data_IF_088238093323
#
_entry.id   IF_088238093323
#
_cell.length_a   1.000
_cell.length_b   1.000
_cell.length_c   1.000
_cell.angle_alpha   90.00
_cell.angle_beta   90.00
_cell.angle_gamma   90.00
#
_symmetry.space_group_name_H-M   'P 1'
#
loop_
_entity.id
_entity.type
_entity.pdbx_description
1 polymer ?
#
# COMPACT_ATOMS: atom_id res chain seq x y z
N UNK A 1 3.05 0.82 -0.37
CA UNK A 1 3.81 0.25 0.25
C UNK A 1 3.72 -0.49 1.72
N UNK A 2 4.05 0.85 2.54
CA UNK A 2 4.11 0.93 3.67
C UNK A 2 3.29 0.57 4.52
N UNK A 3 2.02 1.31 4.09
CA UNK A 3 0.63 1.09 4.51
C UNK A 3 0.30 0.05 4.73
N UNK A 4 0.17 -1.13 3.94
CA UNK A 4 -0.33 -2.33 3.50
C UNK A 4 0.76 -3.59 4.98
N UNK A 5 2.22 -3.32 5.14
CA UNK A 5 3.09 -3.84 5.78
C UNK A 5 3.22 -3.84 6.97
N UNK A 6 2.39 -2.38 7.18
CA UNK A 6 1.91 -2.13 8.70
C UNK A 6 0.99 -2.57 9.33
N UNK A 7 -0.43 -2.84 8.47
CA UNK A 7 -1.41 -3.61 8.88
C UNK A 7 -0.90 -5.09 8.70
N UNK A 8 -0.44 -5.73 7.92
CA UNK A 8 0.17 -7.01 7.80
C UNK A 8 0.67 -7.01 9.16
N UNK A 9 2.15 -6.12 9.86
CA UNK A 9 2.47 -6.13 10.99
C UNK A 9 1.48 -6.32 12.03
N UNK A 10 0.29 -5.91 11.86
CA UNK A 10 -0.72 -5.67 13.19
C UNK A 10 -1.98 -6.34 13.01
N UNK A 11 -1.53 -6.99 12.68
CA UNK A 11 -2.87 -8.42 11.66
C UNK A 11 -3.06 -8.86 13.44
N UNK A 12 -2.69 -9.27 14.17
CA UNK A 12 -2.48 -10.14 15.32
C UNK A 12 -2.65 -9.41 16.65
N UNK A 13 -3.06 -8.20 16.55
CA UNK A 13 -3.07 -7.18 17.44
C UNK A 13 -4.25 -6.83 17.61
N UNK A 14 -5.07 -6.73 18.95
CA UNK A 14 -6.53 -6.57 19.50
C UNK A 14 -6.46 -4.89 19.62
N UNK A 15 -7.72 -5.11 18.80
CA UNK A 15 -8.37 -3.73 18.33
C UNK A 15 -7.84 -3.29 17.48
N UNK A 16 -6.97 -3.59 16.79
CA UNK A 16 -6.16 -3.09 15.57
C UNK A 16 -7.23 -2.85 14.59
N UNK A 17 -6.94 -1.23 13.98
CA UNK A 17 -8.07 -0.90 12.77
C UNK A 17 -6.69 -0.47 11.56
N UNK A 18 -7.21 -1.82 10.49
CA UNK A 18 -6.18 -1.30 9.25
C UNK A 18 -6.62 0.36 8.33
N UNK A 19 -5.46 0.71 7.92
CA UNK A 19 -5.34 1.63 7.42
C UNK A 19 -5.55 1.60 5.98
N UNK A 20 -6.76 2.16 5.29
CA UNK A 20 -6.53 2.48 4.02
C UNK A 20 -5.84 3.57 2.75
N UNK A 21 -5.08 3.21 1.87
CA UNK A 21 -4.47 4.61 1.19
C UNK A 21 -5.36 4.99 0.22
N UNK A 22 -5.81 5.79 -0.16
CA UNK A 22 -6.34 6.57 -2.03
C UNK A 22 -5.29 7.33 -2.33
N UNK A 23 -4.87 7.37 -3.43
CA UNK A 23 -3.71 8.24 -4.38
C UNK A 23 -5.10 8.08 -5.12
N UNK A 24 -4.77 9.82 -5.40
CA UNK A 24 -5.52 11.16 -6.05
C UNK A 24 -4.35 11.62 -7.41
N UNK A 25 -4.83 12.50 -7.96
CA UNK A 25 -4.03 13.33 -8.63
C UNK A 25 -3.60 14.50 -7.55
N UNK A 26 -2.64 14.97 -7.84
CA UNK A 26 -1.76 16.07 -7.04
C UNK A 26 -2.02 17.41 -7.74
N UNK A 27 -1.63 18.34 -7.44
CA UNK A 27 -1.03 19.62 -7.88
C UNK A 27 0.22 19.44 -8.75
N UNK A 28 0.24 19.86 -10.20
CA UNK A 28 1.10 19.75 -11.27
C UNK A 28 1.99 18.59 -11.51
N UNK A 29 0.70 17.33 -11.78
CA UNK A 29 0.86 16.15 -12.07
C UNK A 29 1.56 15.21 -11.19
N UNK A 30 1.84 15.95 -9.66
CA UNK A 30 1.96 14.87 -8.87
C UNK A 30 0.87 14.10 -8.32
N UNK A 31 1.40 13.20 -7.16
CA UNK A 31 0.23 12.05 -6.57
C UNK A 31 0.58 12.83 -5.19
N UNK A 32 -1.05 12.83 -5.13
CA UNK A 32 -1.23 13.10 -3.65
C UNK A 32 -2.17 11.57 -2.86
N UNK A 33 -1.56 11.34 -1.10
CA UNK A 33 -1.74 10.20 -0.62
C UNK A 33 -2.61 10.69 0.28
N UNK A 34 -3.77 9.66 0.70
CA UNK A 34 -4.74 10.40 1.80
C UNK A 34 -4.74 8.51 2.86
N UNK A 35 -4.52 8.65 3.45
CA UNK A 35 -4.67 7.49 4.52
C UNK A 35 -5.31 7.61 5.54
N UNK A 36 -6.51 6.29 5.81
CA UNK A 36 -7.65 6.88 6.48
C UNK A 36 -7.62 5.09 7.36
N UNK A 37 -8.01 5.56 8.43
CA UNK A 37 -8.13 4.61 9.27
C UNK A 37 -9.68 3.60 9.41
N UNK A 38 -9.79 2.43 9.20
CA UNK A 38 -10.92 1.86 9.04
C UNK A 38 -11.93 1.70 10.20
N UNK A 39 -13.17 2.46 10.02
CA UNK A 39 -13.83 2.44 11.70
C UNK A 39 -15.03 1.57 11.87
N UNK A 40 -14.57 0.28 11.03
CA UNK A 40 -14.87 -0.80 10.69
C UNK A 40 -15.05 -1.87 11.87
N UNK A 41 -15.55 -2.63 12.59
CA UNK A 41 -15.60 -2.98 14.22
C UNK A 41 -14.69 -4.73 13.36
N UNK A 42 -13.59 -5.00 14.07
CA UNK A 42 -13.21 -6.38 14.06
C UNK A 42 -13.79 -7.58 14.58
N UNK A 43 -13.75 -8.93 14.28
CA UNK A 43 -13.70 -10.53 14.71
C UNK A 43 -13.70 -9.98 16.44
N UNK A 44 -14.69 -10.50 17.28
CA UNK A 44 -14.84 -10.66 18.05
C UNK A 44 -14.14 -12.00 18.69
N UNK A 45 -13.45 -12.34 19.46
CA UNK A 45 -13.33 -13.86 20.24
C UNK A 45 -13.54 -13.94 21.28
N UNK A 46 -14.10 -14.55 22.12
CA UNK A 46 -13.83 -15.18 23.33
C UNK A 46 -12.59 -15.65 23.98
N UNK A 47 -11.95 -14.78 25.61
CA UNK A 47 -11.17 -15.40 25.96
C UNK A 47 -11.04 -16.77 27.20
N UNK A 48 -10.39 -17.54 27.60
CA UNK A 48 -10.74 -18.57 28.26
C UNK A 48 -11.36 -17.59 29.41
N UNK A 49 -10.94 -16.67 29.95
CA UNK A 49 -11.46 -15.89 31.46
C UNK A 49 -13.38 -15.92 31.39
N UNK A 50 -13.40 -15.52 29.83
CA UNK A 50 -15.32 -15.42 29.24
C UNK A 50 -15.29 -14.17 29.44
N UNK A 51 -13.92 -12.79 28.73
CA UNK A 51 -13.98 -11.94 28.40
C UNK A 51 -14.32 -11.72 26.89
N UNK A 52 -14.74 -10.64 26.11
CA UNK A 52 -15.24 -10.69 24.85
C UNK A 52 -13.97 -9.49 24.18
N UNK A 53 -13.12 -10.22 23.57
CA UNK A 53 -12.11 -8.75 23.31
C UNK A 53 -12.34 -8.98 21.22
N UNK A 54 -11.67 -7.60 21.29
CA UNK A 54 -11.88 -7.15 19.43
C UNK A 54 -10.87 -7.70 19.05
N UNK A 55 -10.17 -8.76 17.91
CA UNK A 55 -9.40 -8.58 17.48
C UNK A 55 -9.13 -7.46 16.17
N UNK A 56 -7.93 -7.77 15.17
CA UNK A 56 -7.86 -6.83 14.23
C UNK A 56 -8.69 -6.87 13.13
N UNK A 57 -9.02 -5.83 12.28
CA UNK A 57 -10.29 -5.79 11.18
C UNK A 57 -9.25 -6.34 9.90
N UNK A 58 -7.83 -6.64 9.87
CA UNK A 58 -7.02 -6.53 8.85
C UNK A 58 -7.16 -8.18 8.62
N UNK A 59 -7.30 -7.62 6.96
CA UNK A 59 -7.54 -9.28 6.04
C UNK A 59 -6.05 -10.01 5.27
N UNK A 60 -5.55 -10.66 5.73
CA UNK A 60 -4.12 -10.90 4.52
C UNK A 60 -4.44 -11.28 3.15
N UNK A 61 -5.76 -11.78 2.97
CA UNK A 61 -6.11 -11.78 1.63
C UNK A 61 -6.38 -10.40 0.83
N UNK A 62 -6.50 -9.71 1.56
CA UNK A 62 -6.56 -8.55 1.20
C UNK A 62 -5.02 -7.59 1.24
N UNK A 63 -4.40 -7.45 2.15
CA UNK A 63 -3.27 -7.10 1.89
C UNK A 63 -1.92 -7.61 1.00
N UNK A 64 -1.97 -9.00 0.76
CA UNK A 64 -1.34 -9.67 -0.33
C UNK A 64 -1.49 -9.09 -1.57
N UNK A 65 -2.31 -8.99 -2.16
CA UNK A 65 -2.58 -8.49 -3.79
C UNK A 65 -2.55 -6.60 -3.88
N UNK A 66 -2.58 -6.22 -2.07
CA UNK A 66 -2.39 -4.52 -2.55
C UNK A 66 -0.86 -4.57 -2.63
N UNK A 67 0.03 -4.95 -1.66
CA UNK A 67 1.61 -5.18 -1.66
C UNK A 67 2.20 -5.53 -3.56
N UNK A 68 1.25 -6.63 -4.11
CA UNK A 68 2.07 -7.25 -5.64
C UNK A 68 1.71 -6.03 -6.33
N UNK A 69 0.43 -5.26 -6.16
CA UNK A 69 -0.01 -4.25 -7.26
C UNK A 69 0.83 -3.30 -7.24
N UNK A 70 1.11 -2.69 -5.87
CA UNK A 70 2.09 -1.65 -5.66
C UNK A 70 3.53 -1.82 -6.19
N UNK A 71 3.80 -3.12 -6.39
CA UNK A 71 5.38 -3.67 -6.78
C UNK A 71 5.25 -3.83 -8.16
N UNK A 72 3.96 -3.62 -8.96
CA UNK A 72 3.75 -4.12 -10.24
C UNK A 72 3.76 -2.26 -10.84
N UNK A 73 2.90 -1.58 -10.13
CA UNK A 73 3.05 -0.10 -10.01
C UNK A 73 4.72 0.73 -10.02
N UNK A 74 5.03 0.56 -9.34
CA UNK A 74 6.40 0.71 -9.15
C UNK A 74 7.68 -0.08 -10.06
N UNK A 75 7.45 -1.04 -10.74
CA UNK A 75 8.28 -1.53 -11.84
C UNK A 75 8.00 -0.87 -12.99
N UNK A 76 6.54 -0.78 -13.19
CA UNK A 76 5.61 0.28 -14.43
C UNK A 76 6.63 1.87 -14.61
N UNK A 77 6.52 2.51 -13.40
CA UNK A 77 7.21 3.48 -13.39
C UNK A 77 8.91 3.65 -13.66
N UNK A 78 9.49 2.76 -13.15
CA UNK A 78 11.25 2.15 -13.31
C UNK A 78 11.04 2.00 -15.20
N UNK A 79 10.26 1.25 -15.47
CA UNK A 79 10.21 1.09 -16.99
C UNK A 79 10.28 1.91 -18.05
N UNK A 80 9.72 2.88 -17.56
CA UNK A 80 8.87 4.54 -18.01
C UNK A 80 10.60 5.42 -17.91
N UNK A 81 10.94 5.53 -17.00
CA UNK A 81 12.22 6.12 -16.84
C UNK A 81 13.26 5.58 -17.21
N UNK A 82 13.18 4.00 -17.49
CA UNK A 82 14.61 3.78 -18.88
C UNK A 82 14.16 4.02 -20.05
N UNK A 83 13.16 3.71 -20.50
CA UNK A 83 13.20 4.33 -21.84
C UNK A 83 13.19 5.86 -22.20
N UNK A 84 12.87 6.55 -20.81
CA UNK A 84 13.17 8.04 -20.92
C UNK A 84 14.63 8.12 -21.16
N UNK A 85 15.99 7.60 -20.62
CA UNK A 85 17.46 7.37 -20.61
C UNK A 85 17.82 7.00 -22.08
N UNK A 86 17.14 5.89 -22.11
CA UNK A 86 17.56 5.19 -23.61
C UNK A 86 17.62 5.79 -24.31
N UNK A 87 16.43 7.01 -24.98
CA UNK A 87 15.68 8.02 -25.53
C UNK A 87 16.88 9.11 -25.80
N UNK A 88 17.54 9.81 -24.40
CA UNK A 88 18.55 10.63 -24.20
C UNK A 88 19.96 10.41 -24.55
N UNK A 89 20.12 8.96 -24.31
CA UNK A 89 21.65 8.40 -24.19
C UNK A 89 21.33 8.56 -26.13
N UNK A 90 20.75 8.20 -27.02
CA UNK A 90 20.18 8.12 -28.39
C UNK A 90 20.37 9.38 -29.29
N UNK A 91 19.61 10.61 -28.61
CA UNK A 91 19.99 11.97 -28.77
C UNK A 91 21.40 12.30 -28.78
N UNK A 92 22.19 12.11 -27.42
CA UNK A 92 23.16 11.92 -27.12
C UNK A 92 24.12 11.36 -28.41
N UNK A 93 24.36 10.33 -28.40
CA UNK A 93 24.71 9.50 -29.15
C UNK A 93 24.91 10.35 -30.88
N UNK A 94 23.85 10.84 -31.30
CA UNK A 94 23.91 11.96 -32.73
C UNK A 94 24.65 12.67 -32.68
N UNK A 95 24.93 13.27 -31.40
CA UNK A 95 25.27 15.29 -31.63
C UNK A 95 26.83 14.67 -31.52
N UNK A 96 27.39 13.83 -31.24
CA UNK A 96 28.96 13.40 -30.95
C UNK A 96 29.81 12.85 -32.06
#
# INVERSE_FOLDING_TARGET
>A
MSVSAHNTANINTDGYKKQRVSLSEGNHGGVMVNIRESSEPGPGYQHANGNISEASNVEISEEIPIQVGAKHLLSANVAALKISEEMQKSLLDIMV
#
